data_IF_317240508079
#
_entry.id   IF_317240508079
#
_cell.length_a   1.000
_cell.length_b   1.000
_cell.length_c   1.000
_cell.angle_alpha   90.00
_cell.angle_beta   90.00
_cell.angle_gamma   90.00
#
_symmetry.space_group_name_H-M   'P 1'
#
loop_
_entity.id
_entity.type
_entity.pdbx_description
1 polymer ?
#
# COMPACT_ATOMS: atom_id res chain seq x y z
N UNK A 1 2.17 7.74 21.32
CA UNK A 1 3.68 7.72 21.62
C UNK A 1 3.91 5.99 21.92
N UNK A 2 3.69 5.30 21.82
CA UNK A 2 4.05 3.54 21.39
C UNK A 2 4.90 3.11 20.90
N UNK A 3 4.55 3.89 19.40
CA UNK A 3 5.39 3.04 18.27
C UNK A 3 7.28 3.37 18.25
N UNK A 4 7.57 4.65 18.86
CA UNK A 4 8.49 4.47 19.19
C UNK A 4 9.92 3.02 20.69
N UNK A 5 8.62 3.30 20.84
CA UNK A 5 9.06 1.72 22.39
C UNK A 5 9.12 0.90 21.29
N UNK A 6 7.70 0.08 20.65
CA UNK A 6 7.32 -0.85 20.15
C UNK A 6 9.46 -0.79 19.26
N UNK A 7 9.27 -0.13 18.41
CA UNK A 7 10.51 -0.68 17.48
C UNK A 7 11.93 -0.76 18.35
N UNK A 8 11.86 0.09 19.05
CA UNK A 8 12.97 -0.43 20.06
C UNK A 8 13.42 -1.66 20.33
N UNK A 9 12.12 -2.03 21.38
CA UNK A 9 11.88 -3.39 21.73
C UNK A 9 11.62 -4.28 20.45
N UNK A 10 11.53 -4.23 19.16
CA UNK A 10 11.66 -4.80 18.10
C UNK A 10 13.72 -4.74 17.52
N UNK A 11 14.03 -4.03 17.28
CA UNK A 11 15.60 -3.68 17.45
C UNK A 11 15.94 -4.82 18.30
N UNK A 12 15.88 -4.61 19.70
CA UNK A 12 16.64 -5.23 20.89
C UNK A 12 15.98 -7.11 20.79
N UNK A 13 14.98 -7.26 19.83
CA UNK A 13 15.33 -8.89 19.62
C UNK A 13 15.24 -9.42 18.67
N UNK A 14 16.28 -8.44 17.51
CA UNK A 14 16.73 -9.14 16.15
C UNK A 14 17.86 -9.16 16.43
N UNK A 15 18.46 -10.37 15.54
CA UNK A 15 19.83 -10.75 15.66
C UNK A 15 20.59 -10.06 14.89
N UNK A 16 22.18 -9.56 15.33
CA UNK A 16 22.82 -8.78 14.04
C UNK A 16 22.79 -9.12 12.60
N UNK A 17 22.79 -10.62 12.36
CA UNK A 17 22.37 -10.86 10.80
C UNK A 17 20.95 -10.13 10.26
N UNK A 18 20.40 -10.22 11.08
CA UNK A 18 18.59 -9.39 11.06
C UNK A 18 18.47 -8.11 10.42
N UNK A 19 19.76 -7.27 11.67
CA UNK A 19 19.75 -5.62 11.36
C UNK A 19 21.03 -5.52 10.88
N UNK A 20 21.42 -6.29 9.97
CA UNK A 20 22.06 -5.43 8.77
C UNK A 20 21.15 -6.05 7.39
N UNK A 21 20.10 -6.61 7.49
CA UNK A 21 19.32 -6.89 6.42
C UNK A 21 18.37 -5.87 6.30
N UNK A 22 18.22 -4.56 7.15
CA UNK A 22 17.41 -3.80 7.58
C UNK A 22 18.41 -2.59 7.19
N UNK A 23 19.65 -2.55 7.19
CA UNK A 23 20.29 -1.58 6.39
C UNK A 23 19.78 -0.94 5.34
N UNK A 24 19.59 -1.67 4.28
CA UNK A 24 19.17 -0.71 3.25
C UNK A 24 17.97 -0.29 3.39
N UNK A 25 16.58 -0.61 3.81
CA UNK A 25 15.56 -0.34 4.54
C UNK A 25 15.97 1.71 5.08
N UNK A 26 16.64 0.94 6.26
CA UNK A 26 17.09 2.56 6.58
C UNK A 26 18.29 3.41 6.05
N UNK A 27 18.77 2.83 5.27
CA UNK A 27 19.65 3.81 4.07
C UNK A 27 18.30 4.46 3.25
N UNK A 28 17.38 3.54 2.72
CA UNK A 28 16.66 4.47 1.90
C UNK A 28 15.61 5.20 2.75
N UNK A 29 15.30 4.97 3.38
CA UNK A 29 14.40 6.22 4.82
C UNK A 29 15.03 7.48 4.63
N UNK A 30 16.15 6.98 5.11
CA UNK A 30 17.25 8.39 5.52
C UNK A 30 17.63 9.20 4.24
N UNK A 31 18.05 8.67 3.09
CA UNK A 31 17.97 9.50 1.87
C UNK A 31 16.77 10.09 1.25
N UNK A 32 15.73 10.16 1.91
CA UNK A 32 14.42 10.75 1.64
C UNK A 32 14.08 10.09 0.46
N UNK A 33 14.62 8.39 -0.45
CA UNK A 33 14.08 7.78 -1.43
C UNK A 33 12.48 8.16 -1.02
N UNK A 34 11.74 8.56 -1.89
CA UNK A 34 10.22 8.19 -1.72
C UNK A 34 9.97 6.80 -2.13
N UNK A 35 9.85 6.26 -0.51
CA UNK A 35 9.33 4.94 -0.77
C UNK A 35 8.15 5.09 -1.26
N UNK A 36 8.46 4.61 -3.08
CA UNK A 36 6.86 4.71 -3.96
C UNK A 36 5.56 3.91 -3.20
N UNK A 37 4.81 4.79 -2.67
CA UNK A 37 3.84 4.07 -1.58
C UNK A 37 3.29 3.61 -2.90
N UNK A 38 3.15 2.03 -2.53
CA UNK A 38 2.94 0.98 -3.09
C UNK A 38 1.19 1.37 -3.19
N UNK A 39 0.92 2.22 -3.61
CA UNK A 39 -0.52 2.43 -3.39
C UNK A 39 -1.32 1.13 -4.19
N UNK A 40 -2.68 0.69 -3.65
CA UNK A 40 -3.25 -0.38 -3.67
C UNK A 40 -4.23 -0.45 -5.41
N UNK A 41 -3.89 0.80 -5.80
CA UNK A 41 -4.32 1.21 -7.08
C UNK A 41 -3.34 0.40 -8.33
N UNK A 42 -1.91 0.68 -7.74
CA UNK A 42 -1.26 -0.16 -8.65
C UNK A 42 -1.27 -1.46 -8.76
N UNK A 43 -2.11 -2.28 -7.76
CA UNK A 43 -2.09 -3.60 -7.82
C UNK A 43 -2.88 -4.34 -8.94
N UNK A 44 -2.57 -5.00 -9.84
CA UNK A 44 -3.13 -5.84 -10.79
C UNK A 44 -4.36 -6.31 -10.33
N UNK A 45 -4.78 -6.93 -8.96
CA UNK A 45 -6.18 -7.86 -8.54
C UNK A 45 -6.93 -6.20 -8.80
N UNK A 46 -6.69 -4.81 -8.05
CA UNK A 46 -7.26 -3.82 -7.99
C UNK A 46 -8.05 -3.43 -9.26
N UNK A 47 -6.90 -2.99 -10.18
CA UNK A 47 -6.94 -3.23 -11.66
C UNK A 47 -8.34 -3.77 -12.20
N UNK A 48 -7.80 -4.79 -12.16
CA UNK A 48 -9.07 -6.14 -12.20
C UNK A 48 -10.15 -6.00 -12.15
N UNK A 49 -10.26 -5.56 -10.68
CA UNK A 49 -11.48 -5.18 -9.83
C UNK A 49 -12.28 -4.05 -10.57
N UNK A 50 -11.87 -3.00 -10.57
CA UNK A 50 -12.17 -1.60 -11.04
C UNK A 50 -12.85 -1.75 -12.23
N UNK A 51 -11.75 -2.73 -13.21
CA UNK A 51 -12.44 -3.15 -14.54
C UNK A 51 -13.58 -2.94 -14.95
N UNK A 52 -14.01 -2.55 -16.24
CA UNK A 52 -15.18 -2.17 -17.06
C UNK A 52 -16.06 -3.19 -17.01
N UNK A 53 -15.84 -4.60 -17.13
CA UNK A 53 -16.36 -5.84 -16.31
C UNK A 53 -17.28 -6.29 -15.08
N UNK A 54 -16.72 -5.09 -14.47
CA UNK A 54 -17.33 -4.95 -12.64
C UNK A 54 -18.22 -3.28 -12.49
N UNK A 55 -18.45 -2.65 -13.70
CA UNK A 55 -18.68 -1.50 -13.89
C UNK A 55 -20.28 -1.60 -13.42
N UNK A 56 -20.84 -1.62 -12.61
CA UNK A 56 -22.47 -2.23 -12.14
C UNK A 56 -22.94 -0.81 -12.24
N UNK A 57 -22.30 0.54 -11.96
CA UNK A 57 -23.03 1.47 -12.02
C UNK A 57 -23.66 1.61 -13.76
N UNK A 58 -22.89 1.15 -14.57
CA UNK A 58 -23.19 1.67 -15.54
C UNK A 58 -24.95 0.95 -16.03
N UNK A 59 -24.50 -0.16 -15.24
CA UNK A 59 -26.05 -0.68 -15.50
C UNK A 59 -27.32 -0.59 -14.40
N UNK A 60 -26.78 -0.02 -13.35
CA UNK A 60 -27.85 0.74 -12.26
C UNK A 60 -28.52 1.53 -12.45
N UNK A 61 -28.22 2.79 -13.90
CA UNK A 61 -28.67 3.89 -14.22
C UNK A 61 -28.84 4.22 -15.32
N UNK A 62 -28.93 3.19 -16.36
CA UNK A 62 -29.42 2.86 -17.74
C UNK A 62 -31.05 3.73 -17.45
N UNK A 63 -31.73 3.34 -16.83
CA UNK A 63 -33.16 3.67 -16.41
C UNK A 63 -33.40 4.69 -16.28
N UNK A 64 -32.82 5.31 -15.29
CA UNK A 64 -33.04 7.00 -15.19
C UNK A 64 -32.17 7.84 -15.67
N UNK A 65 -31.62 7.85 -17.20
CA UNK A 65 -31.17 8.63 -18.22
C UNK A 65 -32.04 8.27 -18.94
N UNK A 66 -32.49 7.14 -19.63
CA UNK A 66 -34.16 6.95 -20.46
C UNK A 66 -35.25 7.68 -20.59
N UNK A 67 -35.54 8.48 -19.29
CA UNK A 67 -36.78 8.73 -19.32
C UNK A 67 -36.92 10.29 -18.82
N UNK A 68 -36.06 10.99 -19.75
CA UNK A 68 -35.61 12.34 -20.18
C UNK A 68 -35.94 13.00 -21.88
#
# INVERSE_FOLDING_TARGET
MQLRQDLLNLIEQLSDEQLVLLMPLVLALRDHHQVKQVSSEASGAYQAWVGAENDVYDELFVDELATQ
#
